data_IF_889946659669
#
_entry.id   IF_889946659669
#
_cell.length_a   1.000
_cell.length_b   1.000
_cell.length_c   1.000
_cell.angle_alpha   90.00
_cell.angle_beta   90.00
_cell.angle_gamma   90.00
#
_symmetry.space_group_name_H-M   'P 1'
#
loop_
_entity.id
_entity.type
_entity.pdbx_description
1 polymer ?
#
# COMPACT_ATOMS: atom_id res chain seq x y z
N UNK A 1 10.22 38.24 -38.63
CA UNK A 1 8.64 37.44 -38.97
C UNK A 1 7.90 38.26 -37.44
N UNK A 2 6.81 38.63 -38.46
CA UNK A 2 5.57 39.18 -36.84
C UNK A 2 5.28 38.37 -36.08
N UNK A 3 4.97 39.05 -34.80
CA UNK A 3 3.99 38.79 -33.74
C UNK A 3 2.94 37.57 -33.50
N UNK A 4 3.43 36.99 -32.72
CA UNK A 4 2.44 35.54 -32.14
C UNK A 4 2.48 35.73 -30.31
N UNK A 5 2.28 37.64 -30.19
CA UNK A 5 1.74 37.98 -28.88
C UNK A 5 0.46 38.58 -29.78
N UNK A 6 -0.51 37.78 -28.88
CA UNK A 6 -2.09 38.01 -29.00
C UNK A 6 -2.96 37.01 -29.28
N UNK A 7 -2.86 35.88 -29.29
CA UNK A 7 -3.91 34.64 -29.15
C UNK A 7 -4.15 34.53 -27.41
N UNK A 8 -5.45 35.06 -27.08
CA UNK A 8 -6.31 34.02 -25.80
C UNK A 8 -5.62 33.01 -26.46
N UNK A 9 -4.89 32.25 -25.44
CA UNK A 9 -5.22 30.59 -25.51
C UNK A 9 -6.44 30.47 -24.65
N UNK A 10 -7.54 30.28 -24.86
CA UNK A 10 -9.01 29.66 -24.28
C UNK A 10 -8.54 28.92 -23.01
N UNK A 11 -8.99 29.60 -21.75
CA UNK A 11 -8.50 28.68 -20.28
C UNK A 11 -9.11 26.86 -20.77
N UNK A 12 -8.85 26.77 -21.70
CA UNK A 12 -9.48 25.24 -22.08
C UNK A 12 -8.94 24.11 -20.91
N UNK A 13 -8.56 24.82 -19.54
CA UNK A 13 -8.10 23.42 -19.10
C UNK A 13 -8.33 24.50 -17.51
N UNK A 14 -9.72 25.48 -17.29
CA UNK A 14 -9.75 25.21 -15.86
C UNK A 14 -9.36 23.90 -15.52
N UNK A 15 -8.52 23.59 -14.37
CA UNK A 15 -8.65 22.38 -14.18
C UNK A 15 -9.90 21.51 -13.13
N UNK A 16 -10.58 20.57 -13.68
CA UNK A 16 -11.82 20.08 -13.28
C UNK A 16 -11.23 19.58 -12.08
N UNK A 17 -11.54 20.12 -10.52
CA UNK A 17 -11.24 19.28 -9.85
C UNK A 17 -11.58 18.27 -9.35
N UNK A 18 -10.84 17.10 -9.76
CA UNK A 18 -10.87 15.68 -9.87
C UNK A 18 -10.15 15.45 -8.09
N UNK A 19 -9.79 16.46 -7.78
CA UNK A 19 -9.38 16.11 -6.10
C UNK A 19 -9.48 15.35 -5.30
N UNK A 20 -11.01 15.63 -5.21
CA UNK A 20 -12.13 15.40 -4.07
C UNK A 20 -12.07 13.42 -4.06
N UNK A 21 -12.52 13.08 -5.29
CA UNK A 21 -12.62 11.62 -5.61
C UNK A 21 -11.26 10.81 -5.19
N UNK A 22 -9.81 11.53 -5.81
CA UNK A 22 -8.71 10.90 -5.46
C UNK A 22 -8.66 10.86 -3.73
N UNK A 23 -9.10 12.34 -3.33
CA UNK A 23 -8.52 12.55 -2.02
C UNK A 23 -9.35 11.15 -0.81
N UNK A 24 -10.55 10.99 -1.28
CA UNK A 24 -11.11 9.63 -0.42
C UNK A 24 -10.93 8.79 -0.62
N UNK A 25 -10.65 7.82 -1.75
CA UNK A 25 -10.01 7.06 -1.93
C UNK A 25 -8.60 6.33 -1.49
N UNK A 26 -7.93 7.33 -1.78
CA UNK A 26 -6.44 7.73 -1.22
C UNK A 26 -6.54 7.36 0.54
N UNK A 27 -7.56 7.83 0.92
CA UNK A 27 -8.06 8.05 2.51
C UNK A 27 -8.35 6.53 2.92
N UNK A 28 -9.42 5.65 2.15
CA UNK A 28 -9.81 4.05 2.39
C UNK A 28 -8.71 3.63 1.85
N UNK A 29 -7.92 3.80 1.28
CA UNK A 29 -6.67 3.05 0.78
C UNK A 29 -5.70 2.46 1.42
N UNK A 30 -5.37 4.29 2.23
CA UNK A 30 -4.46 3.64 3.90
C UNK A 30 -4.97 3.86 4.79
N UNK A 31 -6.50 3.46 5.45
CA UNK A 31 -6.86 2.95 6.20
C UNK A 31 -7.23 1.19 5.42
N UNK A 32 -7.37 0.92 4.47
CA UNK A 32 -7.49 -0.37 4.02
C UNK A 32 -5.84 -1.16 4.17
N UNK A 33 -4.88 -0.21 4.01
CA UNK A 33 -2.97 -0.79 4.25
C UNK A 33 -3.24 -0.92 6.00
N UNK A 34 -3.60 0.33 6.81
CA UNK A 34 -2.92 -0.06 8.24
C UNK A 34 -3.68 -0.93 8.82
N UNK A 35 -4.76 -1.38 8.12
CA UNK A 35 -5.67 -2.49 8.80
C UNK A 35 -4.69 -4.14 8.69
N UNK A 36 -4.39 -3.94 6.79
CA UNK A 36 -3.54 -4.78 6.73
C UNK A 36 -2.37 -4.99 7.20
N UNK A 37 -1.75 -3.98 7.52
CA UNK A 37 -0.14 -4.23 8.59
C UNK A 37 -0.57 -4.63 10.02
N UNK A 38 -1.61 -4.19 10.42
CA UNK A 38 -1.70 -4.54 12.02
C UNK A 38 -2.42 -6.29 11.37
N UNK A 39 -3.44 -6.56 10.84
CA UNK A 39 -3.50 -7.96 10.56
C UNK A 39 -2.25 -8.79 10.71
N UNK A 40 -1.47 -8.34 9.76
CA UNK A 40 -0.16 -8.89 9.41
C UNK A 40 0.90 -9.20 11.04
N UNK A 41 0.86 -7.99 11.48
CA UNK A 41 1.31 -7.97 12.96
C UNK A 41 1.19 -8.44 13.67
N UNK A 42 -0.26 -9.04 13.67
CA UNK A 42 -0.75 -9.77 14.78
C UNK A 42 -0.82 -11.60 14.74
N UNK A 43 -0.67 -11.85 12.93
CA UNK A 43 -0.47 -13.01 12.57
C UNK A 43 1.06 -13.36 12.76
N UNK A 44 1.94 -11.94 12.57
CA UNK A 44 3.21 -12.43 13.04
C UNK A 44 3.86 -12.47 14.29
N UNK A 45 3.03 -12.01 15.35
CA UNK A 45 2.84 -12.03 17.18
C UNK A 45 2.73 -13.45 17.35
N UNK A 46 1.09 -13.99 16.63
CA UNK A 46 0.69 -14.97 16.83
C UNK A 46 1.79 -16.47 16.57
N UNK A 47 2.36 -16.17 15.28
CA UNK A 47 3.20 -17.19 14.73
C UNK A 47 4.25 -17.20 15.86
N UNK A 48 5.21 -15.50 16.07
CA UNK A 48 6.49 -15.41 16.54
C UNK A 48 5.94 -16.38 18.37
N UNK A 49 4.99 -16.24 18.90
CA UNK A 49 4.57 -16.97 20.51
C UNK A 49 4.14 -18.42 20.25
N UNK A 50 3.67 -18.80 19.16
CA UNK A 50 4.12 -20.21 19.16
C UNK A 50 5.71 -20.46 18.22
N UNK A 51 6.72 -20.81 19.54
CA UNK A 51 7.51 -21.26 18.98
C UNK A 51 7.97 -21.85 17.75
N UNK A 52 9.39 -22.47 16.80
CA UNK A 52 9.06 -23.30 15.95
C UNK A 52 7.98 -24.34 15.55
N UNK A 53 7.34 -23.98 14.68
CA UNK A 53 6.17 -24.75 14.46
C UNK A 53 6.58 -26.39 14.01
N UNK A 54 7.92 -26.42 13.96
CA UNK A 54 8.21 -27.72 13.48
C UNK A 54 9.78 -27.98 14.48
N UNK A 55 9.43 -27.56 15.71
CA UNK A 55 10.43 -27.99 17.26
C UNK A 55 10.94 -29.35 17.79
N UNK A 56 9.66 -30.55 16.47
CA UNK A 56 9.58 -31.81 16.87
C UNK A 56 10.84 -32.21 15.81
N UNK A 57 12.32 -32.04 16.38
CA UNK A 57 13.24 -32.28 15.86
C UNK A 57 13.28 -33.37 15.12
N UNK A 58 13.94 -33.05 13.83
CA UNK A 58 14.06 -34.48 12.94
C UNK A 58 15.03 -35.38 14.01
N UNK A 59 14.64 -36.08 14.50
CA UNK A 59 15.19 -37.44 14.99
C UNK A 59 16.50 -38.27 14.10
N UNK A 60 17.54 -37.54 14.40
CA UNK A 60 18.71 -37.95 13.23
C UNK A 60 18.65 -39.41 13.60
N UNK A 61 18.41 -39.98 12.28
CA UNK A 61 18.52 -41.43 12.45
C UNK A 61 19.77 -42.17 13.63
N UNK A 62 19.40 -42.74 14.05
CA UNK A 62 20.32 -43.49 15.02
C UNK A 62 21.06 -44.44 14.25
N UNK A 63 22.59 -44.25 13.72
CA UNK A 63 23.43 -45.36 13.31
C UNK A 63 23.70 -46.06 14.52
N UNK A 64 23.14 -47.21 14.96
CA UNK A 64 23.62 -48.03 15.72
C UNK A 64 22.46 -49.17 15.92
#
# INVERSE_FOLDING_TARGET
>A
MSGHEGGKKKPLKQHKKQSREMDEDEKAFKQKQKEEQKKLEELKAKAAGKGPLATGGIKKSGKK
#
